data_IF_698958458064
#
_entry.id   IF_698958458064
#
_cell.length_a   1.000
_cell.length_b   1.000
_cell.length_c   1.000
_cell.angle_alpha   90.00
_cell.angle_beta   90.00
_cell.angle_gamma   90.00
#
_symmetry.space_group_name_H-M   'P 1'
#
loop_
_entity.id
_entity.type
_entity.pdbx_description
1 polymer ?
#
# COMPACT_ATOMS: atom_id res chain seq x y z
N UNK A 1 -16.16 -26.94 2.22
CA UNK A 1 -16.58 -26.85 0.84
C UNK A 1 -15.49 -25.37 0.85
N UNK A 2 -14.85 -25.39 -0.16
CA UNK A 2 -13.99 -23.66 -0.33
C UNK A 2 -14.53 -22.81 -0.12
N UNK A 3 -14.18 -22.07 0.44
CA UNK A 3 -15.27 -20.63 0.57
C UNK A 3 -14.16 -19.55 -0.90
N UNK A 4 -14.94 -19.53 -1.92
CA UNK A 4 -14.44 -18.59 -2.78
C UNK A 4 -14.65 -16.90 -2.15
N UNK A 5 -13.60 -15.90 -2.95
CA UNK A 5 -14.36 -14.57 -2.69
C UNK A 5 -15.26 -14.29 -2.60
N UNK A 6 -15.90 -14.49 -3.63
CA UNK A 6 -17.03 -14.85 -3.63
C UNK A 6 -18.07 -14.31 -2.76
N UNK A 7 -17.92 -15.44 -1.55
CA UNK A 7 -18.75 -15.60 -0.67
C UNK A 7 -18.63 -14.12 0.25
N UNK A 8 -17.62 -13.43 0.61
CA UNK A 8 -17.29 -12.20 0.91
C UNK A 8 -17.50 -10.71 0.46
N UNK A 9 -17.31 -10.58 -0.65
CA UNK A 9 -17.03 -9.66 -1.63
C UNK A 9 -18.25 -9.62 -2.72
N UNK A 10 -19.35 -8.74 -2.44
CA UNK A 10 -20.84 -8.85 -3.45
C UNK A 10 -20.27 -7.51 -4.51
N UNK A 11 -19.64 -6.42 -4.31
CA UNK A 11 -19.08 -5.91 -5.39
C UNK A 11 -17.77 -5.45 -5.09
N UNK A 12 -17.21 -4.98 -6.52
CA UNK A 12 -15.86 -4.63 -6.97
C UNK A 12 -16.26 -3.04 -7.77
N UNK A 13 -16.03 -2.34 -6.70
CA UNK A 13 -16.06 -0.78 -7.41
C UNK A 13 -14.64 0.62 -8.01
N UNK A 14 -14.28 0.62 -8.89
CA UNK A 14 -13.74 1.56 -8.90
C UNK A 14 -13.92 3.06 -8.79
N UNK A 15 -13.11 3.62 -8.67
CA UNK A 15 -13.18 5.17 -8.20
C UNK A 15 -14.13 5.91 -9.05
N UNK A 16 -14.22 6.05 -10.07
CA UNK A 16 -15.13 6.81 -11.00
C UNK A 16 -16.62 6.29 -10.79
N UNK A 17 -16.71 4.22 -10.73
CA UNK A 17 -17.95 4.29 -9.84
C UNK A 17 -18.67 4.75 -8.85
N UNK A 18 -17.48 4.83 -7.74
CA UNK A 18 -17.58 5.26 -6.52
C UNK A 18 -17.97 7.26 -6.39
N UNK A 19 -17.68 7.43 -7.93
CA UNK A 19 -17.90 9.26 -7.55
C UNK A 19 -19.18 9.25 -8.03
N UNK A 20 -19.28 8.63 -8.92
CA UNK A 20 -20.62 8.62 -9.92
C UNK A 20 -22.04 8.58 -8.88
N UNK A 21 -22.10 7.08 -7.67
CA UNK A 21 -22.62 7.17 -6.63
C UNK A 21 -22.58 8.37 -5.48
N UNK A 22 -21.62 9.17 -5.53
CA UNK A 22 -21.56 10.28 -4.27
C UNK A 22 -22.67 11.55 -5.19
N UNK A 23 -22.06 11.30 -6.58
CA UNK A 23 -23.02 12.99 -7.57
C UNK A 23 -24.43 12.31 -7.54
N UNK A 24 -24.73 11.09 -7.76
CA UNK A 24 -26.24 10.52 -7.97
C UNK A 24 -27.07 10.74 -6.41
N UNK A 25 -26.23 10.76 -4.75
CA UNK A 25 -26.87 10.97 -4.03
C UNK A 25 -26.37 12.61 -3.99
N UNK A 26 -26.02 13.68 -4.65
CA UNK A 26 -25.58 15.02 -3.94
C UNK A 26 -24.78 15.01 -2.88
N UNK A 27 -24.06 14.03 -2.57
CA UNK A 27 -22.66 14.22 -1.81
C UNK A 27 -22.04 15.48 -2.05
N UNK A 28 -21.95 16.82 -1.42
CA UNK A 28 -20.85 17.33 -1.62
C UNK A 28 -19.56 17.12 -0.08
N UNK A 29 -18.58 16.77 -0.62
CA UNK A 29 -17.02 16.43 0.20
C UNK A 29 -16.77 17.93 1.11
N UNK A 30 -17.06 19.02 0.14
CA UNK A 30 -16.67 20.13 0.71
C UNK A 30 -17.64 20.55 2.26
N UNK A 31 -18.82 20.18 2.26
CA UNK A 31 -19.87 20.44 2.94
C UNK A 31 -20.37 19.37 3.91
N UNK A 32 -19.41 18.32 3.89
CA UNK A 32 -19.45 17.42 5.07
C UNK A 32 -18.28 18.17 6.41
N UNK A 33 -18.80 17.62 7.52
CA UNK A 33 -17.61 18.14 8.50
C UNK A 33 -16.84 16.96 8.78
N UNK A 34 -15.64 17.49 9.25
CA UNK A 34 -14.72 16.81 9.33
C UNK A 34 -14.85 15.82 10.34
N UNK A 35 -14.54 14.23 10.22
CA UNK A 35 -14.55 13.42 11.05
C UNK A 35 -13.66 13.15 11.56
N UNK A 36 -13.45 12.22 12.87
CA UNK A 36 -12.19 11.78 13.43
C UNK A 36 -11.01 11.63 12.27
N UNK A 37 -10.22 12.30 12.72
CA UNK A 37 -8.99 11.31 11.73
C UNK A 37 -8.12 10.31 12.33
N UNK A 38 -8.50 9.71 10.73
CA UNK A 38 -7.58 7.89 11.27
C UNK A 38 -6.28 8.27 11.45
N UNK A 39 -5.63 8.46 12.48
CA UNK A 39 -4.54 8.69 12.91
C UNK A 39 -3.67 7.29 13.27
N UNK A 40 -4.41 6.33 12.85
CA UNK A 40 -3.31 4.87 13.08
C UNK A 40 -2.49 4.39 12.69
N UNK A 41 -2.90 4.83 10.89
CA UNK A 41 -1.87 4.36 10.22
C UNK A 41 -0.78 5.04 10.44
N UNK A 42 0.67 4.45 10.28
CA UNK A 42 2.08 4.73 10.00
C UNK A 42 2.72 5.64 8.99
N UNK A 43 3.31 6.55 8.80
CA UNK A 43 4.06 7.07 7.79
C UNK A 43 4.69 5.92 6.35
N UNK A 44 5.01 4.73 7.15
CA UNK A 44 5.50 3.95 6.54
C UNK A 44 4.24 3.13 5.70
N UNK A 45 3.11 2.97 6.48
CA UNK A 45 1.92 1.98 6.18
C UNK A 45 1.40 3.30 5.26
N UNK A 46 1.11 4.31 5.17
CA UNK A 46 0.64 4.86 4.32
C UNK A 46 1.37 5.02 2.70
N UNK A 47 3.30 4.66 2.86
CA UNK A 47 3.91 4.91 1.54
C UNK A 47 3.42 3.31 1.08
N UNK A 48 2.55 2.30 1.33
CA UNK A 48 2.63 1.35 0.94
C UNK A 48 1.68 1.49 -0.17
N UNK A 49 0.69 2.97 -0.47
CA UNK A 49 -0.29 3.11 -1.91
C UNK A 49 0.99 3.54 -2.83
N UNK A 50 2.02 3.86 -2.70
CA UNK A 50 3.25 3.73 -4.18
C UNK A 50 4.33 2.77 -4.19
N UNK A 51 4.51 2.92 -5.35
CA UNK A 51 5.70 2.14 -5.68
C UNK A 51 7.16 1.63 -4.81
N UNK A 52 7.16 1.09 -4.14
CA UNK A 52 8.79 1.01 -3.43
C UNK A 52 8.19 0.97 -2.48
N UNK A 53 7.20 1.30 -1.70
CA UNK A 53 6.63 1.88 -0.27
C UNK A 53 6.84 0.70 0.50
N UNK A 54 6.37 -0.48 0.19
CA UNK A 54 6.30 -1.75 0.78
C UNK A 54 7.67 -2.39 1.28
N UNK A 55 8.38 -1.97 0.06
CA UNK A 55 10.09 -2.61 0.57
C UNK A 55 11.21 -1.45 0.87
N UNK A 56 10.71 -0.29 1.47
CA UNK A 56 11.35 0.92 1.89
C UNK A 56 10.38 0.49 3.36
N UNK A 57 9.32 0.03 3.66
CA UNK A 57 9.08 -0.54 4.74
C UNK A 57 9.70 -1.73 5.59
N UNK A 58 9.84 -2.36 4.65
CA UNK A 58 10.45 -3.70 5.16
C UNK A 58 12.12 -3.83 5.63
N UNK A 59 12.56 -3.16 3.95
CA UNK A 59 14.18 -2.41 4.69
C UNK A 59 14.63 -2.03 5.94
N UNK A 60 13.52 -1.01 5.89
CA UNK A 60 13.37 -0.17 7.56
C UNK A 60 13.00 -1.29 8.55
N UNK A 61 12.08 -1.99 8.75
CA UNK A 61 12.26 -2.49 9.64
C UNK A 61 12.88 -3.90 9.84
N UNK A 62 14.11 -4.68 9.11
CA UNK A 62 15.07 -5.26 9.29
C UNK A 62 16.27 -4.79 9.55
N UNK A 63 16.32 -3.42 9.46
CA UNK A 63 17.13 -2.39 9.71
C UNK A 63 16.65 -2.17 11.25
N UNK A 64 15.79 -1.92 11.67
CA UNK A 64 15.70 -1.88 13.45
C UNK A 64 15.98 -3.25 13.98
N UNK A 65 15.74 -4.49 13.41
CA UNK A 65 15.77 -5.80 14.16
C UNK A 65 17.49 -6.04 14.07
N UNK A 66 18.01 -5.66 13.02
CA UNK A 66 19.22 -6.32 12.76
C UNK A 66 19.87 -4.85 11.77
N UNK A 67 20.76 -3.69 12.44
CA UNK A 67 21.33 -2.71 11.99
C UNK A 67 22.46 -2.77 11.10
N UNK A 68 23.17 -4.13 11.34
CA UNK A 68 24.28 -4.57 10.41
C UNK A 68 23.66 -5.16 9.24
N UNK A 69 22.35 -5.67 8.94
CA UNK A 69 22.16 -6.47 8.13
C UNK A 69 21.50 -5.63 6.72
N UNK A 70 22.29 -5.91 5.75
CA UNK A 70 22.02 -5.10 4.25
C UNK A 70 21.10 -6.03 4.22
N UNK A 71 20.31 -5.28 3.16
CA UNK A 71 19.00 -5.16 2.47
C UNK A 71 19.24 -4.91 0.63
N UNK A 72 19.34 -6.02 0.34
CA UNK A 72 19.22 -5.28 -1.71
C UNK A 72 17.73 -5.83 -1.82
N UNK A 73 17.23 -4.66 -2.58
CA UNK A 73 15.90 -4.37 -3.18
C UNK A 73 15.94 -4.25 -4.61
N UNK A 74 15.10 -4.73 -5.56
CA UNK A 74 14.98 -4.68 -6.82
C UNK A 74 13.39 -4.49 -6.61
N UNK A 75 12.67 -3.62 -7.23
CA UNK A 75 11.41 -3.06 -7.59
C UNK A 75 11.21 -3.03 -8.79
N UNK A 76 10.04 -3.63 -9.44
CA UNK A 76 9.66 -3.43 -10.74
C UNK A 76 8.19 -3.16 -10.67
N UNK A 77 7.49 -2.48 -11.64
CA UNK A 77 5.79 -2.29 -12.16
C UNK A 77 5.58 -2.08 -13.67
N UNK A 78 4.41 -2.26 -13.41
CA UNK A 78 3.55 -3.16 -14.44
C UNK A 78 3.98 -5.01 -14.44
N UNK A 79 2.92 -5.09 -14.99
CA UNK A 79 2.81 -6.87 -15.21
C UNK A 79 4.26 -7.19 -16.24
N UNK A 80 4.30 -6.63 -17.10
CA UNK A 80 5.57 -6.99 -18.21
C UNK A 80 6.83 -6.91 -17.20
N UNK A 81 7.06 -6.05 -16.73
CA UNK A 81 8.13 -6.18 -15.63
C UNK A 81 8.34 -6.79 -14.71
N UNK A 82 7.16 -6.96 -13.84
CA UNK A 82 7.44 -8.05 -13.39
C UNK A 82 7.65 -9.41 -13.25
N UNK A 83 7.02 -9.88 -14.65
CA UNK A 83 7.39 -11.40 -14.91
C UNK A 83 8.49 -11.10 -15.44
N UNK A 84 9.41 -9.97 -16.28
CA UNK A 84 11.31 -10.15 -16.36
C UNK A 84 11.80 -10.23 -15.01
N UNK A 85 11.21 -9.49 -13.86
CA UNK A 85 12.26 -9.49 -12.86
C UNK A 85 11.98 -10.60 -12.42
N UNK A 86 10.74 -11.47 -11.96
CA UNK A 86 11.03 -13.35 -11.72
C UNK A 86 11.35 -14.21 -12.66
N UNK A 87 11.50 -14.05 -14.03
CA UNK A 87 12.09 -14.92 -14.96
C UNK A 87 13.79 -15.03 -14.47
N UNK A 88 14.42 -13.40 -14.03
CA UNK A 88 15.45 -13.08 -13.78
C UNK A 88 15.89 -13.71 -12.21
N UNK A 89 14.79 -13.65 -11.38
CA UNK A 89 14.69 -14.58 -9.92
C UNK A 89 15.23 -15.85 -10.36
N UNK A 90 13.91 -16.73 -10.97
CA UNK A 90 14.33 -17.74 -11.08
C UNK A 90 15.85 -18.29 -11.54
N UNK A 91 16.86 -17.66 -12.39
CA UNK A 91 17.69 -17.79 -13.22
C UNK A 91 18.91 -17.46 -12.38
N UNK A 92 18.59 -17.05 -10.83
CA UNK A 92 19.68 -16.76 -10.09
C UNK A 92 19.75 -15.46 -9.92
N UNK A 93 19.69 -14.52 -10.47
CA UNK A 93 20.16 -13.33 -10.79
C UNK A 93 20.16 -12.16 -9.34
N UNK A 94 19.08 -12.38 -8.90
CA UNK A 94 18.42 -11.65 -7.47
C UNK A 94 18.42 -13.05 -6.01
N UNK A 95 19.51 -14.15 -6.25
CA UNK A 95 19.36 -14.32 -4.90
C UNK A 95 19.50 -13.37 -3.78
N UNK A 96 19.11 -13.61 -2.75
CA UNK A 96 19.20 -12.79 -1.40
C UNK A 96 18.79 -11.40 -1.57
N UNK A 97 17.95 -10.99 -2.82
CA UNK A 97 17.31 -9.75 -2.78
C UNK A 97 16.05 -10.03 -2.20
N UNK A 98 15.49 -9.23 -1.65
CA UNK A 98 14.04 -8.46 -1.21
C UNK A 98 13.09 -7.84 -2.45
N UNK A 99 12.11 -8.79 -3.33
CA UNK A 99 12.01 -8.34 -4.76
C UNK A 99 10.68 -7.49 -4.38
N UNK A 100 9.42 -6.43 -5.21
CA UNK A 100 9.04 -5.72 -4.75
C UNK A 100 8.49 -5.62 -6.58
N UNK A 101 6.95 -6.10 -6.46
CA UNK A 101 6.04 -6.22 -8.00
C UNK A 101 4.83 -5.46 -7.61
N UNK A 102 4.72 -4.35 -8.69
CA UNK A 102 3.82 -3.73 -8.40
C UNK A 102 2.87 -3.76 -10.01
N UNK A 103 1.64 -4.57 -9.73
CA UNK A 103 0.83 -4.42 -11.33
C UNK A 103 1.15 -3.08 -12.01
N UNK A 104 0.73 -2.08 -11.19
CA UNK A 104 0.53 -0.76 -11.66
C UNK A 104 1.44 0.42 -11.76
N UNK A 105 2.00 0.89 -13.00
CA UNK A 105 3.15 1.99 -12.84
C UNK A 105 2.90 3.12 -11.21
N UNK A 106 3.28 3.40 -10.84
CA UNK A 106 3.30 4.37 -9.45
C UNK A 106 2.84 3.98 -8.39
N UNK A 107 2.16 2.91 -8.57
CA UNK A 107 1.65 1.84 -7.77
C UNK A 107 0.29 2.12 -7.19
N UNK A 108 -0.51 1.26 -6.30
CA UNK A 108 -2.01 1.86 -5.83
C UNK A 108 -2.76 2.70 -6.09
N UNK A 109 -2.07 4.58 -6.47
CA UNK A 109 -2.67 5.44 -6.17
C UNK A 109 -2.91 5.83 -7.67
N UNK A 110 -2.00 5.02 -8.84
CA UNK A 110 -1.67 5.29 -10.04
C UNK A 110 -2.64 4.02 -11.00
N UNK A 111 -3.35 3.01 -9.90
CA UNK A 111 -4.19 1.88 -10.29
C UNK A 111 -5.28 2.03 -11.51
N UNK A 112 -6.25 1.06 -11.84
CA UNK A 112 -7.39 1.74 -13.06
C UNK A 112 -8.24 2.29 -12.26
N UNK A 113 -9.14 2.91 -12.48
CA UNK A 113 -10.48 3.79 -12.37
C UNK A 113 -9.93 4.88 -10.99
N UNK A 114 -8.39 5.34 -11.04
CA UNK A 114 -8.51 6.38 -10.60
C UNK A 114 -8.59 7.42 -10.77
N UNK A 115 -9.13 8.94 -10.14
CA UNK A 115 -9.30 9.88 -10.97
C UNK A 115 -9.02 10.86 -10.65
N UNK A 116 -7.87 10.95 -10.24
CA UNK A 116 -6.75 12.09 -10.58
C UNK A 116 -5.82 12.18 -10.90
N UNK A 117 -4.34 12.72 -11.36
CA UNK A 117 -3.68 12.92 -12.09
C UNK A 117 -2.60 12.37 -10.74
N UNK A 118 -1.52 11.24 -11.45
CA UNK A 118 -0.24 10.35 -10.31
C UNK A 118 0.06 11.44 -9.21
N UNK A 119 0.45 12.82 -10.17
CA UNK A 119 1.52 13.91 -9.45
C UNK A 119 0.53 14.22 -8.23
N UNK A 120 -0.54 14.65 -8.47
CA UNK A 120 -1.44 15.38 -7.61
C UNK A 120 -1.47 14.01 -6.30
N UNK A 121 -1.80 12.75 -6.73
CA UNK A 121 -2.43 12.00 -5.55
C UNK A 121 -0.87 11.83 -4.68
N UNK A 122 0.63 11.29 -5.26
CA UNK A 122 1.64 11.95 -4.77
C UNK A 122 2.00 12.65 -3.76
N UNK A 123 1.81 13.90 -4.17
CA UNK A 123 1.93 15.15 -3.31
C UNK A 123 0.95 15.20 -2.33
N UNK A 124 -0.35 14.97 -2.17
CA UNK A 124 -0.91 14.66 -1.37
C UNK A 124 -1.33 13.08 -0.32
N UNK A 125 -0.24 11.88 -1.09
CA UNK A 125 0.08 10.98 -0.29
C UNK A 125 1.47 11.56 0.66
N UNK A 126 2.57 12.20 0.33
CA UNK A 126 3.39 12.53 0.90
C UNK A 126 2.80 13.62 1.95
N UNK A 127 1.93 14.43 1.97
CA UNK A 127 1.32 15.56 3.03
C UNK A 127 1.02 14.24 4.15
N UNK A 128 -0.34 13.32 3.63
CA UNK A 128 -0.63 12.59 4.68
C UNK A 128 0.80 11.64 5.22
N UNK A 129 1.30 10.97 4.61
CA UNK A 129 2.77 10.66 5.26
C UNK A 129 3.29 11.78 6.39
N UNK A 130 3.50 12.89 6.07
CA UNK A 130 3.75 13.62 7.22
C UNK A 130 2.95 14.02 8.29
N UNK A 131 1.59 13.47 8.21
CA UNK A 131 0.53 14.13 8.95
C UNK A 131 0.48 12.49 9.69
N UNK A 132 1.00 12.07 9.48
CA UNK A 132 1.26 10.50 10.20
C UNK A 132 1.62 10.45 12.01
N UNK A 133 1.32 9.82 12.59
CA UNK A 133 1.28 10.26 14.38
C UNK A 133 2.25 9.37 14.56
N UNK A 134 2.31 8.04 13.75
CA UNK A 134 3.87 7.21 13.79
C UNK A 134 4.50 6.70 12.33
N UNK A 135 6.01 6.95 12.74
CA UNK A 135 6.99 7.01 11.24
C UNK A 135 6.89 6.15 10.65
N UNK A 136 7.32 4.98 11.73
CA UNK A 136 7.73 3.40 11.75
C UNK A 136 6.25 2.67 11.16
N UNK A 137 6.62 1.55 10.69
CA UNK A 137 5.19 0.44 10.75
C UNK A 137 5.23 -0.69 11.44
N UNK A 138 6.43 -0.46 12.49
CA UNK A 138 6.64 -1.25 13.77
C UNK A 138 6.10 -0.22 14.96
N UNK A 139 5.85 1.07 14.45
CA UNK A 139 5.26 1.77 15.78
C UNK A 139 4.03 2.01 15.50
N UNK A 140 3.09 1.42 15.90
CA UNK A 140 1.51 0.36 15.38
C UNK A 140 0.74 1.04 16.66
N UNK A 141 -0.28 1.34 16.90
CA UNK A 141 -1.26 0.77 17.82
C UNK A 141 -1.99 -0.29 18.41
N UNK A 142 -1.60 -1.06 17.15
CA UNK A 142 -2.53 -2.42 17.03
C UNK A 142 -0.82 -3.46 17.70
N UNK A 143 -0.02 -2.91 17.87
CA UNK A 143 1.25 -4.02 18.27
C UNK A 143 0.70 -4.84 19.55
N UNK A 144 -0.05 -4.85 20.33
CA UNK A 144 -1.00 -5.45 21.21
C UNK A 144 -1.82 -6.37 20.95
N UNK A 145 -1.84 -6.32 19.53
CA UNK A 145 -3.12 -7.49 18.63
C UNK A 145 -2.45 -8.34 18.12
N UNK A 146 -0.88 -8.42 17.93
CA UNK A 146 -0.02 -9.45 17.13
C UNK A 146 -0.08 -10.46 17.66
N UNK A 147 0.21 -10.48 19.24
CA UNK A 147 0.25 -11.92 19.80
C UNK A 147 -1.14 -12.90 19.68
N UNK A 148 -2.32 -11.69 20.07
CA UNK A 148 -3.14 -12.50 19.77
C UNK A 148 -4.17 -13.12 18.16
N UNK A 149 -3.75 -12.73 17.59
CA UNK A 149 -3.39 -13.28 15.99
C UNK A 149 -2.74 -15.08 15.73
N UNK A 150 -1.51 -14.73 16.57
CA UNK A 150 -0.78 -16.16 16.89
C UNK A 150 -1.35 -16.93 17.69
N UNK A 151 -2.57 -16.86 18.29
CA UNK A 151 -3.10 -18.30 18.66
C UNK A 151 -4.40 -18.67 18.21
N UNK A 152 -4.81 -18.13 16.83
CA UNK A 152 -5.59 -17.84 16.18
C UNK A 152 -5.48 -19.20 14.66
#
# INVERSE_FOLDING_TARGET
SRRTVRSYVDFVLTFEELQGMFDAKNVNFKELPDGEPLMQASADGRGFAASGGVAAAVVKAVKRMDPDREVKVVSAEGLANCKKMMQLAKAGKYNGYLLEGMACPGGCIAGAGTIQPIKKTNASLELMKKQAAFTDCMDTAYENLLPQLEEL
#
